data_IF_782233841691
#
_entry.id   IF_782233841691
#
_cell.length_a   1.000
_cell.length_b   1.000
_cell.length_c   1.000
_cell.angle_alpha   90.00
_cell.angle_beta   90.00
_cell.angle_gamma   90.00
#
_symmetry.space_group_name_H-M   'P 1'
#
loop_
_entity.id
_entity.type
_entity.pdbx_description
1 polymer ?
#
# COMPACT_ATOMS: atom_id res chain seq x y z
N UNK A 1 17.87 -18.25 19.77
CA UNK A 1 17.36 -18.81 18.62
C UNK A 1 16.47 -18.96 18.22
N UNK A 2 15.92 -18.66 16.76
CA UNK A 2 14.44 -18.35 16.87
C UNK A 2 13.96 -19.51 16.94
N UNK A 3 12.57 -19.49 17.50
CA UNK A 3 11.54 -20.81 17.23
C UNK A 3 10.84 -20.77 15.72
N UNK A 4 11.03 -22.13 15.01
CA UNK A 4 10.39 -22.22 13.89
C UNK A 4 8.81 -22.57 14.36
N UNK A 5 8.04 -22.32 13.51
CA UNK A 5 6.50 -22.75 13.65
C UNK A 5 6.41 -24.11 12.51
N UNK A 6 5.41 -24.49 12.57
CA UNK A 6 5.46 -25.93 11.35
C UNK A 6 3.89 -25.83 11.46
N UNK A 7 3.73 -25.71 9.92
CA UNK A 7 2.22 -25.37 9.36
C UNK A 7 2.20 -27.14 9.32
N UNK A 8 0.29 -26.99 9.12
CA UNK A 8 -0.24 -28.18 9.08
C UNK A 8 0.31 -29.29 7.91
N UNK A 9 1.31 -28.48 6.64
CA UNK A 9 1.79 -29.43 6.11
C UNK A 9 3.11 -29.41 6.33
N UNK A 10 3.66 -29.08 7.41
CA UNK A 10 4.81 -29.90 7.71
C UNK A 10 5.72 -28.87 7.38
N UNK A 11 5.83 -27.94 6.75
CA UNK A 11 6.78 -26.33 5.98
C UNK A 11 7.00 -26.05 7.58
N UNK A 12 8.30 -25.57 7.47
CA UNK A 12 8.83 -24.73 8.62
C UNK A 12 8.39 -23.28 8.32
N UNK A 13 7.55 -22.37 9.10
CA UNK A 13 6.84 -21.37 8.35
C UNK A 13 7.71 -19.89 9.99
N UNK A 14 8.39 -19.18 9.23
CA UNK A 14 9.31 -18.05 10.11
C UNK A 14 8.48 -17.56 11.16
N UNK A 15 8.50 -17.55 12.30
CA UNK A 15 8.37 -16.45 13.31
C UNK A 15 7.99 -15.11 12.84
N UNK A 16 7.10 -14.88 12.46
CA UNK A 16 6.56 -13.30 11.85
C UNK A 16 7.19 -11.95 12.90
N UNK A 17 7.47 -12.58 14.18
CA UNK A 17 7.36 -11.14 15.08
C UNK A 17 8.68 -11.04 15.31
N UNK A 18 9.83 -12.13 14.68
CA UNK A 18 11.54 -11.90 14.04
C UNK A 18 11.52 -11.18 13.24
N UNK A 19 11.07 -11.16 11.86
CA UNK A 19 11.51 -10.88 10.70
C UNK A 19 11.08 -9.04 10.47
N UNK A 20 11.90 -8.94 10.24
CA UNK A 20 12.32 -7.72 9.74
C UNK A 20 10.88 -7.27 8.83
N UNK A 21 10.35 -5.96 8.73
CA UNK A 21 9.51 -5.73 7.83
C UNK A 21 9.64 -6.07 5.88
N UNK A 22 10.81 -6.03 5.43
CA UNK A 22 11.38 -6.10 4.33
C UNK A 22 11.05 -7.69 4.46
N UNK A 23 12.00 -8.59 4.92
CA UNK A 23 11.59 -9.67 5.09
C UNK A 23 9.94 -10.59 4.93
N UNK A 24 9.49 -9.42 5.91
CA UNK A 24 8.11 -9.58 6.05
C UNK A 24 7.40 -9.26 4.23
N UNK A 25 7.38 -8.61 4.20
CA UNK A 25 6.94 -7.98 2.68
C UNK A 25 7.79 -9.10 1.40
N UNK A 26 9.07 -9.57 1.58
CA UNK A 26 9.09 -10.64 0.47
C UNK A 26 8.82 -11.76 0.60
N UNK A 27 8.27 -12.11 1.90
CA UNK A 27 7.39 -13.79 1.85
C UNK A 27 5.82 -12.97 1.00
N UNK A 28 5.49 -11.67 1.73
CA UNK A 28 4.34 -11.76 1.46
C UNK A 28 4.25 -11.77 -0.19
N UNK A 29 5.09 -11.24 -1.11
CA UNK A 29 5.47 -10.60 -2.71
C UNK A 29 5.26 -12.54 -3.23
N UNK A 30 6.07 -13.58 -2.30
CA UNK A 30 5.74 -14.68 -3.15
C UNK A 30 4.99 -15.21 -3.18
N UNK A 31 4.06 -14.41 -2.61
CA UNK A 31 2.31 -15.00 -2.59
C UNK A 31 0.99 -14.33 -3.30
N UNK A 32 1.65 -13.39 -4.37
CA UNK A 32 0.84 -12.73 -5.31
C UNK A 32 0.42 -13.31 -6.01
N UNK A 33 -0.92 -13.36 -6.71
CA UNK A 33 -1.79 -14.00 -7.49
C UNK A 33 -2.18 -12.65 -8.26
N UNK A 34 -2.45 -12.80 -9.76
CA UNK A 34 -2.90 -11.89 -10.46
C UNK A 34 -4.43 -12.61 -10.73
N UNK A 35 -5.15 -11.55 -10.55
CA UNK A 35 -6.70 -11.62 -10.61
C UNK A 35 -7.08 -11.48 -11.60
N UNK A 36 -8.67 -12.16 -12.24
CA UNK A 36 -8.41 -12.21 -13.76
C UNK A 36 -9.06 -10.32 -14.08
N UNK A 37 -9.63 -10.11 -12.72
CA UNK A 37 -9.95 -8.49 -13.04
C UNK A 37 -9.28 -7.52 -12.62
N UNK A 38 -8.97 -6.44 -12.81
CA UNK A 38 -8.45 -5.56 -11.85
C UNK A 38 -9.59 -4.71 -11.35
N UNK A 39 -9.72 -4.80 -9.72
CA UNK A 39 -10.97 -3.42 -9.13
C UNK A 39 -10.01 -2.81 -8.19
N UNK A 40 -10.86 -1.41 -7.78
CA UNK A 40 -10.27 -1.23 -6.48
C UNK A 40 -11.08 -0.89 -5.76
N UNK A 41 -10.37 -1.61 -4.58
CA UNK A 41 -11.94 -1.30 -3.25
C UNK A 41 -11.87 -0.22 -2.53
N UNK A 42 -12.93 0.74 -2.00
CA UNK A 42 -12.98 1.72 -0.92
C UNK A 42 -13.31 0.89 0.59
N UNK A 43 -13.22 1.00 1.29
CA UNK A 43 -13.56 0.35 2.82
C UNK A 43 -13.95 1.39 3.16
N UNK A 44 -15.17 1.07 4.35
CA UNK A 44 -16.25 1.95 5.40
C UNK A 44 -15.14 2.99 6.10
N UNK A 45 -14.13 2.69 6.06
CA UNK A 45 -12.91 3.28 7.13
C UNK A 45 -12.51 4.46 6.55
N UNK A 46 -12.47 4.43 5.34
CA UNK A 46 -11.87 5.95 4.51
C UNK A 46 -12.88 6.54 4.80
N UNK A 47 -14.04 6.43 5.04
CA UNK A 47 -14.68 7.87 5.28
C UNK A 47 -14.37 8.50 6.86
N UNK A 48 -13.88 7.76 7.90
CA UNK A 48 -13.28 8.24 9.04
C UNK A 48 -12.40 9.27 8.75
N UNK A 49 -11.54 9.56 7.45
CA UNK A 49 -10.17 10.08 7.13
C UNK A 49 -10.84 11.04 6.01
N UNK A 50 -11.57 10.72 4.72
CA UNK A 50 -11.75 11.75 3.84
C UNK A 50 -11.75 13.11 4.21
N UNK A 51 -12.75 13.34 5.15
CA UNK A 51 -13.19 15.00 5.64
C UNK A 51 -12.42 15.64 6.14
N UNK A 52 -11.32 14.93 6.30
CA UNK A 52 -9.52 15.36 6.91
C UNK A 52 -8.77 15.69 5.50
N UNK A 53 -8.72 14.98 5.01
CA UNK A 53 -8.10 15.23 3.45
C UNK A 53 -8.75 16.71 2.53
N UNK A 54 -7.60 17.18 2.12
CA UNK A 54 -7.77 18.20 1.37
C UNK A 54 -7.93 17.46 -0.27
N UNK A 55 -8.86 18.75 -0.86
CA UNK A 55 -9.10 18.21 -1.85
C UNK A 55 -7.75 17.60 -3.20
N UNK A 56 -6.28 18.55 -3.29
CA UNK A 56 -5.45 17.79 -3.75
C UNK A 56 -5.08 16.20 -2.88
N UNK A 57 -5.11 16.21 -1.71
CA UNK A 57 -4.25 14.95 -1.04
C UNK A 57 -5.66 13.51 -1.32
N UNK A 58 -6.88 13.79 -1.67
CA UNK A 58 -8.02 13.46 -1.98
C UNK A 58 -7.45 12.60 -3.23
N UNK A 59 -7.68 13.34 -4.50
CA UNK A 59 -6.70 13.04 -5.48
C UNK A 59 -5.72 12.23 -5.84
N UNK A 60 -4.61 12.66 -5.34
CA UNK A 60 -3.61 12.03 -5.14
C UNK A 60 -3.79 10.91 -4.33
N UNK A 61 -4.20 10.80 -3.48
CA UNK A 61 -4.68 8.93 -3.07
C UNK A 61 -5.42 7.84 -3.95
N UNK A 62 -6.62 8.40 -4.42
CA UNK A 62 -7.27 7.93 -5.81
C UNK A 62 -5.92 7.73 -7.06
N UNK A 63 -5.71 8.55 -7.19
CA UNK A 63 -4.21 8.43 -7.98
C UNK A 63 -3.10 7.48 -8.10
N UNK A 64 -2.77 7.36 -7.09
CA UNK A 64 -1.90 6.45 -6.22
C UNK A 64 -1.98 4.91 -6.18
N UNK A 65 -3.17 4.79 -5.42
CA UNK A 65 -4.25 3.04 -5.75
C UNK A 65 -4.51 3.40 -6.75
N UNK A 66 -4.75 3.66 -7.85
CA UNK A 66 -5.09 3.44 -9.34
C UNK A 66 -4.30 2.59 -9.69
N UNK A 67 -3.13 3.61 -9.56
CA UNK A 67 -1.46 3.17 -10.41
C UNK A 67 -0.33 2.10 -9.40
N UNK A 68 -1.16 1.65 -8.35
CA UNK A 68 -0.66 0.73 -7.47
C UNK A 68 -0.66 -0.28 -8.16
N UNK A 69 0.38 -1.61 -8.01
CA UNK A 69 0.31 -2.75 -8.67
C UNK A 69 -0.58 -3.88 -7.79
N UNK A 70 -1.71 -4.25 -8.79
CA UNK A 70 -2.27 -5.35 -8.34
C UNK A 70 -2.04 -6.36 -7.46
N UNK A 71 -2.56 -6.60 -5.90
CA UNK A 71 -1.94 -7.69 -5.00
C UNK A 71 -0.92 -7.16 -4.12
N UNK A 72 -0.15 -5.98 -4.29
CA UNK A 72 1.07 -5.57 -3.70
C UNK A 72 0.87 -4.98 -2.61
N UNK A 73 0.10 -3.78 -3.01
CA UNK A 73 0.10 -2.80 -2.00
C UNK A 73 0.75 -1.45 -2.75
N UNK A 74 1.68 -1.81 -3.36
CA UNK A 74 2.93 -0.96 -4.07
C UNK A 74 2.73 0.05 -5.13
N UNK A 75 3.36 1.12 -4.57
CA UNK A 75 3.04 2.10 -5.73
C UNK A 75 4.63 2.58 -6.13
N UNK A 76 5.41 2.67 -7.32
CA UNK A 76 6.77 3.36 -7.61
C UNK A 76 6.63 4.77 -7.90
N UNK A 77 7.18 5.53 -7.04
CA UNK A 77 6.58 7.17 -7.61
C UNK A 77 8.10 7.55 -7.80
N UNK A 78 8.57 7.26 -9.39
CA UNK A 78 9.68 7.71 -9.65
C UNK A 78 9.57 9.25 -10.43
N UNK A 79 10.82 9.75 -11.17
CA UNK A 79 10.00 10.87 -11.40
C UNK A 79 8.80 11.06 -12.99
N UNK A 80 9.10 9.79 -13.45
CA UNK A 80 8.17 9.72 -14.99
C UNK A 80 6.71 9.93 -14.16
N UNK A 81 6.82 8.41 -13.24
CA UNK A 81 5.39 8.47 -12.10
C UNK A 81 4.79 9.89 -11.89
N UNK A 82 5.44 10.38 -10.90
CA UNK A 82 5.67 12.25 -10.28
C UNK A 82 4.96 12.84 -11.40
N UNK A 83 5.74 12.49 -13.04
CA UNK A 83 5.46 13.80 -13.24
C UNK A 83 3.70 13.22 -14.41
N UNK A 84 3.80 12.00 -14.44
CA UNK A 84 2.08 11.75 -15.01
C UNK A 84 1.43 12.43 -14.06
N UNK A 85 1.16 12.09 -12.80
CA UNK A 85 0.68 12.34 -11.55
C UNK A 85 0.23 13.46 -11.46
N UNK A 86 1.44 14.84 -11.77
CA UNK A 86 0.97 16.09 -11.49
C UNK A 86 0.13 16.45 -13.10
N UNK A 87 0.21 15.97 -14.25
CA UNK A 87 -0.13 16.14 -15.48
C UNK A 87 -1.30 15.57 -15.48
N UNK A 88 -2.40 14.76 -14.89
CA UNK A 88 -3.00 14.09 -14.69
C UNK A 88 -4.38 14.97 -13.74
N UNK A 89 -3.64 14.96 -12.65
CA UNK A 89 -4.28 15.75 -11.39
C UNK A 89 -4.01 17.58 -11.83
N UNK A 90 -3.61 17.65 -12.54
CA UNK A 90 -3.37 19.52 -12.81
C UNK A 90 -2.70 20.19 -11.78
N UNK A 91 -1.72 19.51 -10.45
CA UNK A 91 -1.24 19.86 -9.38
C UNK A 91 -0.05 20.44 -9.75
N UNK A 92 0.51 21.56 -8.54
CA UNK A 92 2.29 21.99 -8.53
C UNK A 92 2.87 20.83 -8.38
N UNK A 93 4.25 20.91 -8.51
CA UNK A 93 5.07 20.04 -7.20
C UNK A 93 4.68 20.40 -6.02
N UNK A 94 4.70 21.79 -5.43
CA UNK A 94 4.29 22.25 -3.92
C UNK A 94 3.34 21.50 -3.32
N UNK A 95 2.07 21.49 -4.21
CA UNK A 95 0.78 21.08 -3.92
C UNK A 95 0.92 19.45 -3.89
N UNK A 96 1.54 18.71 -4.91
CA UNK A 96 1.74 17.18 -4.78
C UNK A 96 2.85 16.81 -3.04
N UNK A 97 3.78 17.57 -3.00
CA UNK A 97 4.44 17.03 -1.69
C UNK A 97 3.75 17.56 -0.36
N UNK A 98 2.79 18.28 -0.32
CA UNK A 98 2.08 18.60 1.04
C UNK A 98 0.69 17.57 0.61
N UNK A 99 0.07 17.57 -0.43
CA UNK A 99 -0.96 15.95 -0.43
C UNK A 99 -0.13 14.68 0.19
N UNK A 100 1.20 14.52 -0.39
CA UNK A 100 2.10 13.68 -0.15
C UNK A 100 1.92 13.49 1.17
N UNK A 101 2.40 14.39 1.96
CA UNK A 101 3.09 14.69 3.12
C UNK A 101 1.39 14.80 4.34
N UNK A 102 0.62 14.93 3.40
CA UNK A 102 -0.72 14.53 4.54
C UNK A 102 -0.85 13.11 4.38
N UNK A 103 -1.04 11.94 3.14
CA UNK A 103 -1.39 11.34 3.50
C UNK A 103 -0.48 10.46 4.06
N UNK A 104 0.89 10.91 4.52
CA UNK A 104 1.43 10.08 5.34
C UNK A 104 1.22 10.15 6.63
N UNK A 105 0.72 11.45 7.26
CA UNK A 105 0.52 11.84 8.50
C UNK A 105 -0.85 11.00 9.04
N UNK A 106 -1.81 11.12 7.67
CA UNK A 106 -2.58 10.30 8.26
C UNK A 106 -3.24 8.44 8.20
N UNK A 107 -1.32 8.41 7.93
CA UNK A 107 -1.22 6.19 7.82
C UNK A 107 -2.30 6.46 6.82
N UNK A 108 -2.08 6.43 5.59
CA UNK A 108 -2.92 6.42 4.53
C UNK A 108 -2.19 5.78 3.71
N UNK A 109 -0.87 6.30 3.36
CA UNK A 109 0.40 5.42 2.51
C UNK A 109 1.68 5.28 3.55
N UNK A 110 2.81 4.74 3.61
CA UNK A 110 4.00 4.42 3.91
C UNK A 110 4.68 4.58 2.96
N UNK A 111 6.17 5.05 2.95
CA UNK A 111 7.57 5.00 2.05
C UNK A 111 7.96 6.14 1.88
N UNK A 112 8.90 5.90 1.79
CA UNK A 112 9.95 6.90 1.22
C UNK A 112 10.64 7.10 -0.36
N UNK A 113 10.91 8.03 -0.51
CA UNK A 113 11.65 7.99 -1.70
C UNK A 113 10.80 7.87 -3.12
N UNK A 114 11.25 6.43 -3.68
CA UNK A 114 10.80 6.15 -5.07
C UNK A 114 9.67 5.03 -4.44
N UNK A 115 9.81 4.56 -3.26
CA UNK A 115 8.35 3.59 -3.58
C UNK A 115 7.28 3.81 -2.52
N UNK A 116 5.65 3.63 -2.13
CA UNK A 116 5.40 3.90 -1.65
C UNK A 116 4.03 2.55 -1.44
N UNK A 117 3.68 2.77 0.00
CA UNK A 117 2.92 1.42 0.24
C UNK A 117 1.48 2.36 0.32
N UNK A 118 0.60 1.22 -0.14
CA UNK A 118 -0.97 1.92 0.32
C UNK A 118 -1.35 1.08 1.28
N UNK A 119 -2.03 1.97 2.55
CA UNK A 119 -2.34 1.17 3.59
C UNK A 119 -4.20 0.14 3.44
N UNK A 120 -3.95 -0.95 3.16
CA UNK A 120 -4.94 -1.69 2.83
C UNK A 120 -6.53 -1.55 3.57
N UNK A 121 -6.02 -0.94 4.78
CA UNK A 121 -7.46 -0.60 5.42
C UNK A 121 -8.60 0.17 4.97
N UNK A 122 -7.98 1.15 3.97
CA UNK A 122 -8.77 2.12 3.62
C UNK A 122 -8.81 1.79 1.80
N UNK A 123 -8.01 1.65 0.98
CA UNK A 123 -7.93 1.05 0.02
C UNK A 123 -7.21 0.04 -0.81
N UNK A 124 -7.76 -0.88 -1.52
CA UNK A 124 -6.71 -1.71 -1.84
C UNK A 124 -7.31 -2.03 -3.34
N UNK A 125 -6.74 -2.54 -4.64
CA UNK A 125 -6.09 -3.02 -5.34
C UNK A 125 -6.13 -4.55 -5.59
N UNK A 126 -6.56 -5.55 -5.63
CA UNK A 126 -6.55 -6.85 -5.79
C UNK A 126 -7.28 -7.72 -4.81
N UNK A 127 -7.28 -9.01 -4.64
CA UNK A 127 -8.08 -9.67 -4.32
C UNK A 127 -8.40 -9.45 -2.61
N UNK A 128 -9.44 -9.99 -2.21
CA UNK A 128 -9.58 -9.98 -1.13
C UNK A 128 -8.91 -10.78 -0.06
N UNK A 129 -8.01 -11.59 -0.72
CA UNK A 129 -7.29 -12.82 0.49
C UNK A 129 -5.88 -11.73 0.24
N UNK A 130 -5.37 -11.53 -0.51
CA UNK A 130 -4.16 -10.57 -0.71
C UNK A 130 -4.35 -9.66 0.21
N UNK A 131 -5.25 -8.54 0.31
CA UNK A 131 -5.66 -7.60 1.06
C UNK A 131 -5.47 -8.26 2.59
N UNK A 132 -5.88 -9.48 3.20
CA UNK A 132 -5.93 -9.75 4.19
C UNK A 132 -4.18 -10.25 4.77
N UNK A 133 -3.75 -10.56 3.95
CA UNK A 133 -2.24 -10.70 4.19
C UNK A 133 -1.47 -9.64 4.11
N UNK A 134 -1.70 -8.50 3.61
CA UNK A 134 -0.80 -7.49 3.13
C UNK A 134 -1.37 -6.47 4.50
N UNK A 135 -2.48 -6.53 5.09
CA UNK A 135 -2.72 -6.39 6.61
C UNK A 135 -2.37 -6.75 7.64
N UNK A 136 -1.59 -7.60 7.25
CA UNK A 136 -0.52 -7.96 8.37
C UNK A 136 1.03 -7.86 8.32
N UNK A 137 1.43 -7.06 6.97
CA UNK A 137 2.76 -6.87 6.53
C UNK A 137 2.65 -5.33 6.86
N UNK A 138 1.67 -4.56 6.72
CA UNK A 138 1.82 -2.98 6.34
C UNK A 138 1.83 -2.63 7.80
N UNK A 139 1.57 -2.57 8.99
CA UNK A 139 2.06 -1.98 10.29
C UNK A 139 3.55 -2.14 10.38
N UNK A 140 4.30 -3.31 9.46
CA UNK A 140 5.60 -3.76 9.77
C UNK A 140 6.83 -2.62 8.86
N UNK A 141 6.01 -2.16 8.25
CA UNK A 141 7.23 -1.57 6.74
C UNK A 141 7.59 -0.17 7.30
#
# INVERSE_FOLDING_TARGET
MSEFEVNDFGEVVSNAEEMSGAELYADFLGKVEKPKDEFVYYYSKYLSVVNRLTGAATKLHFWLSLNSEVNTGRVFVQSMTQRGALDELKMTVGTYYKALNQLKELGLIKGESAVYYINPAYIWKGTADMRARFLKVYPRL
#
